data_IF_737018566007
#
_entry.id   IF_737018566007
#
_cell.length_a   1.000
_cell.length_b   1.000
_cell.length_c   1.000
_cell.angle_alpha   90.00
_cell.angle_beta   90.00
_cell.angle_gamma   90.00
#
_symmetry.space_group_name_H-M   'P 1'
#
loop_
_entity.id
_entity.type
_entity.pdbx_description
1 polymer ?
#
# COMPACT_ATOMS: atom_id res chain seq x y z
N UNK A 1 6.95 -11.18 3.17
CA UNK A 1 5.73 -11.50 2.93
C UNK A 1 5.04 -10.71 4.58
N UNK A 2 5.30 -11.39 5.68
CA UNK A 2 4.96 -11.63 7.36
C UNK A 2 4.89 -10.09 7.32
N UNK A 3 6.30 -9.25 6.91
CA UNK A 3 6.37 -8.12 7.38
C UNK A 3 5.43 -6.92 6.67
N UNK A 4 4.98 -7.10 5.78
CA UNK A 4 3.92 -6.25 4.80
C UNK A 4 2.74 -6.83 5.18
N UNK A 5 2.53 -7.75 5.80
CA UNK A 5 1.15 -7.72 6.35
C UNK A 5 1.21 -7.36 7.67
N UNK A 6 1.65 -7.76 8.35
CA UNK A 6 1.90 -7.16 9.65
C UNK A 6 1.95 -5.69 10.14
N UNK A 7 2.26 -4.80 9.18
CA UNK A 7 1.86 -3.70 8.88
C UNK A 7 0.56 -3.28 8.78
N UNK A 8 -0.03 -3.77 7.49
CA UNK A 8 -1.41 -3.29 7.06
C UNK A 8 -2.24 -4.08 8.72
N UNK A 9 -2.10 -4.78 9.44
CA UNK A 9 -3.09 -4.81 10.39
C UNK A 9 -2.82 -3.93 11.61
N UNK A 10 -1.74 -3.49 11.98
CA UNK A 10 -1.67 -2.47 12.58
C UNK A 10 -2.41 -1.00 11.72
N UNK A 11 -2.34 -0.74 10.33
CA UNK A 11 -3.11 -0.14 9.86
C UNK A 11 -4.35 -0.29 10.03
N UNK A 12 -5.02 -1.24 10.08
CA UNK A 12 -6.44 -1.34 10.21
C UNK A 12 -6.95 -1.50 11.15
N UNK A 13 -6.10 -1.72 12.35
CA UNK A 13 -6.46 -0.88 13.76
C UNK A 13 -7.35 0.64 13.87
N UNK A 14 -6.12 1.44 13.20
CA UNK A 14 -6.65 2.69 13.31
C UNK A 14 -7.65 3.53 12.19
N UNK A 15 -8.16 2.57 11.49
CA UNK A 15 -8.39 2.72 9.63
C UNK A 15 -9.99 2.62 10.46
N UNK A 16 -11.25 3.09 9.87
CA UNK A 16 -12.55 2.95 10.17
C UNK A 16 -12.78 2.22 9.02
N UNK A 17 -13.75 0.77 8.78
CA UNK A 17 -13.58 0.02 7.76
C UNK A 17 -14.98 1.35 6.80
N UNK A 18 -14.72 0.76 5.83
CA UNK A 18 -15.68 1.08 4.56
C UNK A 18 -15.42 2.30 3.99
N UNK A 19 -14.13 2.91 4.67
CA UNK A 19 -13.96 4.11 3.87
C UNK A 19 -13.56 5.19 2.68
N UNK A 20 -13.76 3.94 1.62
CA UNK A 20 -13.68 3.79 0.44
C UNK A 20 -12.12 4.17 0.12
N UNK A 21 -11.13 3.80 0.99
CA UNK A 21 -10.23 4.52 0.78
C UNK A 21 -8.79 4.04 -0.67
N UNK A 22 -8.27 4.59 -0.81
CA UNK A 22 -7.44 4.22 -2.15
C UNK A 22 -5.76 4.41 -1.51
N UNK A 23 -5.00 3.20 -1.87
CA UNK A 23 -3.93 2.83 -1.19
C UNK A 23 -3.11 2.77 -2.13
N UNK A 24 -2.14 3.74 -2.65
CA UNK A 24 -1.36 3.61 -3.31
C UNK A 24 -0.16 2.63 -3.34
N UNK A 25 0.08 2.31 -3.99
CA UNK A 25 1.48 1.34 -3.84
C UNK A 25 2.13 0.81 -5.17
N UNK A 26 3.40 0.71 -4.87
CA UNK A 26 4.56 0.70 -6.00
C UNK A 26 4.26 -0.88 -6.67
N UNK A 27 4.57 -1.53 -7.59
CA UNK A 27 4.67 -2.46 -8.46
C UNK A 27 5.62 -3.74 -8.16
N UNK A 28 5.89 -3.18 -6.68
CA UNK A 28 6.97 -4.49 -5.91
C UNK A 28 6.20 -6.11 -5.51
N UNK A 29 7.20 -6.97 -6.37
CA UNK A 29 6.39 -8.16 -5.98
C UNK A 29 5.47 -8.32 -4.39
N UNK A 30 6.30 -8.53 -3.62
CA UNK A 30 5.24 -8.18 -2.43
C UNK A 30 4.09 -7.46 -2.42
N UNK A 31 3.64 -6.33 -3.21
CA UNK A 31 2.26 -5.80 -3.03
C UNK A 31 1.93 -6.13 -4.30
N UNK A 32 1.97 -7.22 -5.69
CA UNK A 32 1.40 -8.26 -6.28
C UNK A 32 0.43 -9.31 -5.99
N UNK A 33 1.38 -9.74 -4.71
CA UNK A 33 0.73 -11.03 -3.98
C UNK A 33 -0.69 -11.35 -3.77
N UNK A 34 -1.56 -12.20 -4.29
CA UNK A 34 -3.10 -12.46 -4.38
C UNK A 34 -3.51 -12.23 -2.66
N UNK A 35 -2.63 -12.45 -1.52
CA UNK A 35 -3.38 -12.87 -0.29
C UNK A 35 -3.20 -11.17 -0.05
N UNK A 36 -2.21 -10.02 -0.64
CA UNK A 36 -2.04 -8.58 0.26
C UNK A 36 -3.13 -7.74 -0.75
N UNK A 37 -3.80 -8.36 -1.75
CA UNK A 37 -4.81 -7.72 -2.62
C UNK A 37 -6.61 -8.15 -1.87
N UNK A 38 -5.78 -9.52 -1.40
CA UNK A 38 -7.57 -9.86 -1.40
C UNK A 38 -7.76 -9.52 0.52
N UNK A 39 -6.60 -8.74 1.32
CA UNK A 39 -6.50 -8.25 2.82
C UNK A 39 -7.15 -6.54 2.39
N UNK A 40 -6.79 -5.95 1.09
CA UNK A 40 -7.43 -4.78 0.79
C UNK A 40 -8.63 -4.29 0.22
N UNK A 41 -9.08 -6.00 -0.34
CA UNK A 41 -10.48 -6.16 -0.94
C UNK A 41 -11.49 -6.33 0.33
N UNK A 42 -11.12 -6.91 1.13
CA UNK A 42 -12.04 -7.08 2.50
C UNK A 42 -12.23 -5.84 3.51
N UNK A 43 -11.02 -4.78 3.20
CA UNK A 43 -11.00 -3.58 4.09
C UNK A 43 -12.17 -2.78 3.42
N UNK A 44 -12.40 -2.40 1.94
CA UNK A 44 -12.61 -2.22 1.17
C UNK A 44 -11.66 -0.84 0.53
N UNK A 45 -10.39 -1.13 0.55
CA UNK A 45 -9.58 -0.55 0.27
C UNK A 45 -9.15 -1.01 -1.54
N UNK A 46 -9.54 0.07 -2.12
CA UNK A 46 -8.99 0.05 -3.33
C UNK A 46 -7.35 0.56 -3.99
N UNK A 47 -6.77 -0.67 -3.99
CA UNK A 47 -5.58 -0.27 -4.47
C UNK A 47 -4.99 0.33 -6.16
N UNK A 48 -4.53 1.58 -5.69
CA UNK A 48 -3.86 2.07 -6.84
C UNK A 48 -1.97 1.58 -7.23
N UNK A 49 -1.63 1.16 -7.97
CA UNK A 49 -0.43 0.85 -8.74
C UNK A 49 0.49 1.98 -9.88
N UNK A 50 1.41 1.59 -9.45
CA UNK A 50 1.96 3.13 -10.21
C UNK A 50 2.37 2.20 -11.81
N UNK A 51 2.67 2.77 -12.82
CA UNK A 51 3.11 2.23 -14.02
C UNK A 51 4.30 1.58 -13.53
N UNK A 52 4.72 0.50 -14.27
CA UNK A 52 6.11 -0.02 -14.48
C UNK A 52 6.98 0.92 -15.11
N UNK A 53 8.11 0.87 -14.66
CA UNK A 53 8.93 2.33 -14.55
C UNK A 53 8.79 3.66 -14.61
N UNK A 54 7.74 4.24 -14.08
CA UNK A 54 7.69 5.80 -13.42
C UNK A 54 8.03 5.70 -12.00
N UNK A 55 9.23 5.48 -11.86
CA UNK A 55 10.24 5.89 -10.84
C UNK A 55 9.92 7.08 -10.65
N UNK A 56 9.71 8.15 -10.99
CA UNK A 56 9.48 9.77 -10.35
C UNK A 56 8.15 9.90 -9.66
N UNK A 57 7.26 8.62 -9.64
CA UNK A 57 5.97 9.18 -9.03
C UNK A 57 6.18 8.07 -7.35
N UNK A 58 7.05 6.83 -7.31
CA UNK A 58 7.46 6.29 -6.40
C UNK A 58 9.22 7.50 -5.39
N UNK A 59 9.50 8.02 -6.38
CA UNK A 59 10.52 9.20 -5.71
C UNK A 59 10.13 9.81 -4.91
N UNK A 60 8.55 10.78 -5.60
CA UNK A 60 8.38 11.85 -4.72
C UNK A 60 8.09 10.99 -3.18
N UNK A 61 7.04 9.96 -3.21
CA UNK A 61 6.61 10.01 -2.24
C UNK A 61 8.20 9.30 -1.20
N UNK A 62 9.34 8.55 -1.88
CA UNK A 62 10.44 8.40 -0.84
C UNK A 62 10.85 9.47 -0.85
N UNK A 63 11.02 10.66 -1.67
CA UNK A 63 11.44 11.71 -1.13
C UNK A 63 10.90 12.41 0.29
N UNK A 64 9.30 12.47 0.42
CA UNK A 64 9.01 12.73 1.09
C UNK A 64 9.07 11.68 2.57
N UNK A 65 9.30 10.45 2.26
CA UNK A 65 9.72 9.74 3.97
C UNK A 65 11.02 9.65 4.05
N UNK A 66 11.35 9.81 3.10
CA UNK A 66 13.12 10.16 3.41
C UNK A 66 13.40 11.24 3.60
N UNK A 67 12.94 12.37 3.42
CA UNK A 67 13.26 13.67 4.18
C UNK A 67 12.92 13.69 5.67
N UNK A 68 12.11 12.90 6.06
CA UNK A 68 11.35 12.86 7.74
C UNK A 68 12.02 11.84 8.65
N UNK A 69 13.43 11.49 8.12
CA UNK A 69 13.37 10.72 9.21
C UNK A 69 14.71 11.31 10.42
#
# INVERSE_FOLDING_TARGET
LSMVTGMLDKAFENLPNGTGLILHSDQGWQYQNKYYRQMLKQKGIRQSMSRKGNCLDNAVMENFFGLRV
#
